data_IF_899038420075
#
_entry.id   IF_899038420075
#
_cell.length_a   1.000
_cell.length_b   1.000
_cell.length_c   1.000
_cell.angle_alpha   90.00
_cell.angle_beta   90.00
_cell.angle_gamma   90.00
#
_symmetry.space_group_name_H-M   'P 1'
#
loop_
_entity.id
_entity.type
_entity.pdbx_description
1 polymer ?
#
# COMPACT_ATOMS: atom_id res chain seq x y z
N UNK A 1 -28.93 -25.76 -29.02
CA UNK A 1 -29.21 -25.68 -27.98
C UNK A 1 -28.76 -25.63 -26.73
N UNK A 2 -27.97 -27.08 -27.08
CA UNK A 2 -27.03 -27.49 -25.52
C UNK A 2 -26.01 -26.48 -25.49
N UNK A 3 -25.51 -26.20 -26.27
CA UNK A 3 -23.76 -25.09 -26.22
C UNK A 3 -24.43 -23.83 -25.93
N UNK A 4 -25.31 -23.40 -25.90
CA UNK A 4 -25.84 -22.19 -25.07
C UNK A 4 -25.90 -21.73 -23.66
N UNK A 5 -26.28 -22.75 -22.97
CA UNK A 5 -25.96 -23.03 -21.68
C UNK A 5 -24.87 -23.07 -20.72
N UNK A 6 -23.84 -23.83 -21.99
CA UNK A 6 -22.53 -23.64 -21.36
C UNK A 6 -21.73 -22.40 -21.48
N UNK A 7 -21.98 -21.71 -22.25
CA UNK A 7 -21.35 -20.27 -22.63
C UNK A 7 -22.29 -19.22 -21.68
N UNK A 8 -23.12 -19.62 -20.98
CA UNK A 8 -24.32 -18.41 -20.23
C UNK A 8 -23.49 -18.87 -18.78
N UNK A 9 -23.20 -20.10 -18.24
CA UNK A 9 -22.20 -20.54 -17.06
C UNK A 9 -20.61 -20.14 -16.90
N UNK A 10 -20.34 -19.45 -17.56
CA UNK A 10 -18.88 -19.43 -17.75
C UNK A 10 -18.74 -17.97 -17.64
N UNK A 11 -20.07 -17.09 -17.40
CA UNK A 11 -20.15 -15.32 -17.16
C UNK A 11 -20.35 -15.15 -16.19
N UNK A 12 -20.06 -16.28 -15.27
CA UNK A 12 -20.34 -16.23 -13.95
C UNK A 12 -19.34 -15.57 -13.08
N UNK A 13 -17.90 -16.42 -13.31
CA UNK A 13 -16.56 -16.95 -12.63
C UNK A 13 -15.48 -15.34 -12.34
N UNK A 14 -16.77 -14.16 -12.61
CA UNK A 14 -15.52 -12.66 -12.48
C UNK A 14 -16.26 -12.56 -11.15
N UNK A 15 -16.68 -12.98 -10.01
CA UNK A 15 -16.83 -12.04 -8.85
C UNK A 15 -15.47 -12.21 -8.31
N UNK A 16 -14.69 -10.75 -8.61
CA UNK A 16 -13.86 -10.16 -7.82
C UNK A 16 -13.97 -10.35 -6.58
N UNK A 17 -13.20 -11.32 -5.59
CA UNK A 17 -13.31 -11.77 -4.43
C UNK A 17 -12.15 -10.08 -4.12
N UNK A 18 -13.00 -9.42 -3.50
CA UNK A 18 -12.25 -8.60 -2.32
C UNK A 18 -11.70 -8.72 -1.61
N UNK A 19 -10.63 -9.23 -1.17
CA UNK A 19 -10.19 -9.56 0.03
C UNK A 19 -10.61 -8.96 1.48
N UNK A 20 -10.99 -9.96 2.21
CA UNK A 20 -11.76 -8.80 3.36
C UNK A 20 -10.63 -8.82 4.03
N UNK A 21 -10.30 -7.59 5.01
CA UNK A 21 -8.91 -7.06 5.89
C UNK A 21 -9.10 -7.56 6.82
N UNK A 22 -8.86 -8.26 7.86
CA UNK A 22 -8.67 -8.47 9.42
C UNK A 22 -8.16 -7.90 9.91
N UNK A 23 -8.63 -7.26 11.16
CA UNK A 23 -7.43 -6.88 12.20
C UNK A 23 -5.85 -7.08 12.17
N UNK A 24 -5.83 -8.76 12.00
CA UNK A 24 -4.73 -9.27 12.26
C UNK A 24 -3.46 -8.83 10.92
N UNK A 25 -4.31 -8.05 10.00
CA UNK A 25 -3.27 -8.11 8.53
C UNK A 25 -2.80 -7.03 8.87
N UNK A 26 -3.13 -6.02 9.64
CA UNK A 26 -2.58 -4.50 9.51
C UNK A 26 -1.20 -4.45 9.90
N UNK A 27 -0.61 -5.56 11.04
CA UNK A 27 0.36 -5.80 11.14
C UNK A 27 1.66 -5.92 9.91
N UNK A 28 0.72 -6.39 8.51
CA UNK A 28 1.71 -6.39 7.47
C UNK A 28 2.16 -5.13 6.65
N UNK A 29 1.42 -4.08 7.07
CA UNK A 29 1.78 -3.04 6.63
C UNK A 29 3.52 -2.07 6.87
N UNK A 30 3.74 -2.35 8.35
CA UNK A 30 4.87 -2.06 8.77
C UNK A 30 6.44 -2.42 8.18
N UNK A 31 6.87 -1.35 8.01
CA UNK A 31 7.83 -1.29 6.98
C UNK A 31 8.31 -0.33 5.47
N UNK A 32 8.75 -0.66 5.01
CA UNK A 32 8.96 0.38 4.10
C UNK A 32 8.43 -0.26 2.44
N UNK A 33 7.38 0.76 1.76
CA UNK A 33 6.87 0.48 0.73
C UNK A 33 7.43 2.15 0.01
N UNK A 34 7.12 1.43 -1.05
CA UNK A 34 7.79 1.94 -2.65
C UNK A 34 6.44 2.15 -3.57
N UNK A 35 6.46 3.09 -3.91
CA UNK A 35 4.87 3.40 -5.24
C UNK A 35 5.39 2.91 -6.49
N UNK A 36 5.16 2.01 -6.86
CA UNK A 36 4.84 1.31 -8.02
C UNK A 36 4.10 2.24 -8.98
N UNK A 37 2.70 2.34 -8.74
CA UNK A 37 1.59 2.94 -9.63
C UNK A 37 0.67 3.68 -9.25
N UNK A 38 -0.20 4.63 -9.63
CA UNK A 38 -1.25 5.25 -9.20
C UNK A 38 -2.23 5.15 -10.48
N UNK A 39 -3.40 3.83 -9.94
CA UNK A 39 -4.81 4.39 -11.23
C UNK A 39 -5.22 5.75 -10.45
N UNK A 40 -6.03 5.99 -12.07
CA UNK A 40 -6.76 6.93 -11.42
C UNK A 40 -8.09 6.82 -11.63
N UNK A 41 -9.19 7.71 -11.32
CA UNK A 41 -10.67 7.22 -12.10
C UNK A 41 -10.71 7.04 -13.45
N UNK A 42 -11.56 6.17 -13.94
CA UNK A 42 -11.48 5.92 -15.01
C UNK A 42 -10.65 4.92 -15.78
N UNK A 43 -9.49 4.13 -14.87
CA UNK A 43 -8.43 3.66 -14.84
C UNK A 43 -7.18 4.06 -15.71
N UNK A 44 -6.86 5.14 -16.04
CA UNK A 44 -5.75 5.67 -16.73
C UNK A 44 -4.80 5.46 -15.67
N UNK A 45 -3.39 4.54 -15.43
CA UNK A 45 -2.21 4.44 -14.79
C UNK A 45 -1.38 5.53 -15.15
N UNK A 46 -0.18 5.60 -14.01
CA UNK A 46 0.79 5.99 -13.98
C UNK A 46 2.30 5.44 -13.19
N UNK A 47 2.66 4.80 -13.94
CA UNK A 47 3.75 4.18 -12.92
C UNK A 47 4.77 4.62 -12.76
N UNK A 48 5.73 4.58 -11.96
CA UNK A 48 6.39 5.00 -10.94
C UNK A 48 8.02 3.67 -11.25
N UNK A 49 8.77 4.00 -11.82
CA UNK A 49 9.96 3.32 -12.23
C UNK A 49 10.63 3.45 -11.00
N UNK A 50 11.51 4.20 -10.77
CA UNK A 50 12.52 4.64 -9.72
C UNK A 50 11.86 5.98 -8.38
N UNK A 51 12.37 5.57 -7.35
CA UNK A 51 11.92 6.14 -6.55
C UNK A 51 12.63 6.95 -5.32
N UNK A 52 12.85 8.07 -5.42
CA UNK A 52 13.60 8.52 -4.26
C UNK A 52 13.39 9.01 -2.99
N UNK A 53 12.49 8.77 -2.75
CA UNK A 53 11.79 8.36 -1.30
C UNK A 53 10.67 7.04 -1.31
N UNK A 54 10.76 6.34 -0.15
CA UNK A 54 9.69 5.63 0.24
C UNK A 54 9.12 5.79 1.49
N UNK A 55 7.77 5.17 1.58
CA UNK A 55 7.03 5.45 2.54
C UNK A 55 7.30 4.58 3.54
N UNK A 56 7.59 4.78 4.66
CA UNK A 56 7.79 3.67 6.64
C UNK A 56 6.73 4.08 7.17
N UNK A 57 5.70 2.79 7.54
CA UNK A 57 4.86 2.84 8.29
C UNK A 57 5.30 2.14 9.64
N UNK A 58 4.64 2.60 10.59
CA UNK A 58 4.72 1.96 12.02
C UNK A 58 3.67 2.12 12.69
N UNK A 59 2.68 1.13 12.89
CA UNK A 59 1.15 0.91 13.50
C UNK A 59 1.33 -0.52 14.60
N UNK A 60 1.29 0.03 15.72
CA UNK A 60 0.49 -0.53 16.94
C UNK A 60 -0.37 -1.49 17.12
N UNK A 61 -0.06 -2.27 18.49
CA UNK A 61 -1.12 -3.06 18.31
C UNK A 61 -2.53 -2.71 18.67
N UNK A 62 -2.77 -1.07 19.02
CA UNK A 62 -4.04 -0.35 19.19
C UNK A 62 -4.06 0.11 17.78
N UNK A 63 -3.94 0.07 17.20
CA UNK A 63 -3.90 0.43 15.68
C UNK A 63 -3.74 2.17 15.05
N UNK A 64 -2.56 2.54 16.19
CA UNK A 64 -1.95 3.64 16.05
C UNK A 64 -0.93 3.84 15.71
N UNK A 65 -0.46 4.84 15.00
CA UNK A 65 1.27 4.50 14.52
C UNK A 65 1.46 5.99 14.15
N UNK A 66 2.59 5.91 12.99
CA UNK A 66 2.91 6.93 11.45
C UNK A 66 3.22 6.49 10.48
N UNK A 67 3.33 7.52 9.99
CA UNK A 67 3.98 7.24 8.31
C UNK A 67 5.45 8.57 8.27
N UNK A 68 5.99 7.72 7.31
CA UNK A 68 7.16 8.94 7.39
C UNK A 68 7.85 8.45 6.15
N UNK A 69 7.77 9.53 5.10
CA UNK A 69 8.87 9.48 3.58
C UNK A 69 10.58 9.68 4.01
N UNK A 70 10.56 8.72 3.99
CA UNK A 70 12.81 8.08 3.96
C UNK A 70 13.26 7.99 2.38
N UNK A 71 14.24 8.16 2.26
CA UNK A 71 15.18 8.46 1.14
C UNK A 71 16.53 7.00 1.45
N UNK A 72 16.15 6.10 0.47
CA UNK A 72 17.03 4.95 0.64
C UNK A 72 18.90 5.23 0.52
N UNK A 73 19.83 4.83 1.11
CA UNK A 73 21.22 5.17 1.15
C UNK A 73 22.03 4.67 0.19
N UNK A 74 22.79 4.22 -0.38
CA UNK A 74 23.79 3.49 -0.81
C UNK A 74 24.19 2.15 0.14
N UNK A 75 24.23 2.67 1.20
CA UNK A 75 25.32 2.58 2.35
C UNK A 75 24.03 1.28 3.16
N UNK A 76 22.75 1.10 2.69
CA UNK A 76 21.36 0.26 2.99
C UNK A 76 21.12 1.11 4.42
N UNK A 77 20.74 2.22 4.43
CA UNK A 77 20.65 2.86 5.95
C UNK A 77 19.18 4.04 4.79
N UNK A 78 18.70 4.73 5.53
CA UNK A 78 17.69 5.86 5.17
C UNK A 78 18.02 6.95 6.08
N UNK A 79 17.90 8.08 4.87
CA UNK A 79 17.76 9.37 5.73
C UNK A 79 16.04 9.45 5.97
N UNK A 80 15.83 10.11 7.17
CA UNK A 80 14.74 10.72 7.60
C UNK A 80 14.80 11.83 8.03
N UNK A 81 13.49 12.96 7.49
CA UNK A 81 13.21 13.94 8.08
C UNK A 81 12.37 14.02 9.46
N UNK A 82 12.79 15.00 10.04
CA UNK A 82 11.56 15.32 10.97
C UNK A 82 10.03 15.33 11.23
N UNK A 83 9.64 15.38 9.92
CA UNK A 83 8.10 15.27 9.51
C UNK A 83 7.76 13.81 9.52
N UNK A 84 6.45 13.62 9.92
CA UNK A 84 5.77 12.57 10.02
C UNK A 84 3.92 12.66 10.36
N UNK A 85 3.22 11.65 9.71
CA UNK A 85 1.94 11.73 9.62
C UNK A 85 1.26 10.96 10.36
N UNK A 86 0.36 11.60 11.52
CA UNK A 86 0.20 10.91 13.19
C UNK A 86 -1.22 9.48 12.29
N UNK A 87 -1.33 8.65 12.49
CA UNK A 87 -2.00 7.42 11.65
C UNK A 87 -2.78 6.74 13.26
N UNK A 88 -4.34 6.50 12.24
CA UNK A 88 -4.91 6.03 13.11
C UNK A 88 -6.02 5.29 12.22
N UNK A 89 -6.08 3.97 12.30
CA UNK A 89 -6.24 2.72 11.54
C UNK A 89 -7.90 2.52 12.24
N UNK A 90 -8.93 2.67 11.38
CA UNK A 90 -10.22 2.89 11.44
C UNK A 90 -11.22 1.40 11.02
N UNK A 91 -11.72 0.64 11.41
CA UNK A 91 -12.58 -0.51 10.98
C UNK A 91 -13.92 0.04 11.03
N UNK A 92 -14.91 0.26 9.74
CA UNK A 92 -16.25 0.44 9.78
C UNK A 92 -16.77 0.05 8.14
N UNK A 93 -17.95 -0.62 8.33
CA UNK A 93 -18.75 -1.55 7.06
C UNK A 93 -17.86 -2.03 6.41
N UNK A 94 -17.25 -3.03 7.11
CA UNK A 94 -16.41 -3.95 6.47
C UNK A 94 -15.19 -3.44 5.50
N UNK A 95 -15.13 -2.23 5.84
CA UNK A 95 -13.91 -1.36 5.38
C UNK A 95 -12.50 -1.18 6.40
N UNK A 96 -11.30 -0.48 5.69
CA UNK A 96 -10.35 -0.15 6.65
C UNK A 96 -9.95 0.86 6.09
N UNK A 97 -9.85 1.57 7.13
CA UNK A 97 -9.45 3.20 6.87
C UNK A 97 -8.17 3.25 7.46
N UNK A 98 -7.20 4.26 6.98
CA UNK A 98 -5.86 4.89 7.76
C UNK A 98 -6.70 6.24 7.79
N UNK A 99 -6.65 7.07 8.91
CA UNK A 99 -6.88 8.90 9.11
C UNK A 99 -5.78 9.51 9.92
N UNK A 100 -5.17 9.76 8.76
CA UNK A 100 -3.55 10.93 8.57
C UNK A 100 -3.85 12.15 9.42
N UNK A 101 -3.05 12.67 9.88
CA UNK A 101 -3.19 13.76 10.73
C UNK A 101 -1.65 14.22 10.53
N UNK A 102 -1.73 15.33 10.46
CA UNK A 102 -0.01 16.72 10.50
C UNK A 102 -1.10 17.64 11.65
N UNK A 103 0.28 18.72 11.81
CA UNK A 103 -0.29 19.62 12.51
C UNK A 103 -1.06 20.99 11.39
N UNK A 104 -1.14 20.62 9.88
CA UNK A 104 -1.48 21.56 8.82
C UNK A 104 -2.74 21.43 8.29
N UNK A 105 -3.13 19.44 8.47
CA UNK A 105 -3.97 18.94 7.45
C UNK A 105 -4.64 17.18 8.52
N UNK A 106 -5.43 16.90 7.69
CA UNK A 106 -6.55 15.39 7.73
C UNK A 106 -6.98 14.94 6.99
N UNK A 107 -6.70 14.02 6.89
CA UNK A 107 -7.24 12.78 5.58
C UNK A 107 -7.36 11.76 5.91
N UNK A 108 -8.19 10.88 4.86
CA UNK A 108 -8.02 9.54 5.29
C UNK A 108 -8.19 8.70 3.93
N UNK A 109 -7.46 7.57 3.84
CA UNK A 109 -7.49 6.79 2.89
C UNK A 109 -8.18 4.96 2.91
N UNK A 110 -8.98 4.80 2.39
CA UNK A 110 -9.27 3.24 1.88
C UNK A 110 -7.96 2.40 2.26
N UNK A 111 -7.84 1.39 2.93
CA UNK A 111 -6.77 0.23 2.62
C UNK A 111 -7.79 -0.85 2.19
N UNK A 112 -7.28 -0.80 0.59
CA UNK A 112 -8.12 -1.96 -0.42
C UNK A 112 -7.92 -3.41 -0.13
N UNK A 113 -6.24 -3.57 0.09
CA UNK A 113 -5.48 -4.09 -0.59
C UNK A 113 -4.14 -4.49 0.37
N UNK A 114 -3.67 -5.17 1.40
CA UNK A 114 -2.38 -5.79 2.04
C UNK A 114 -1.83 -6.82 1.89
N UNK A 115 -0.63 -7.28 1.76
CA UNK A 115 0.26 -9.00 1.70
C UNK A 115 0.95 -8.22 2.44
N UNK A 116 1.90 -9.37 2.20
CA UNK A 116 3.18 -8.98 2.55
C UNK A 116 4.70 -8.36 1.42
N UNK A 117 4.08 -8.23 0.34
CA UNK A 117 4.36 -7.99 -0.93
C UNK A 117 3.82 -6.43 -1.79
N UNK A 118 2.13 -5.85 -1.10
CA UNK A 118 1.63 -5.34 -2.21
C UNK A 118 0.77 -4.57 -0.60
N UNK A 119 0.30 -3.57 -1.26
CA UNK A 119 -0.32 -2.91 -0.79
C UNK A 119 -0.77 -1.36 -1.67
N UNK A 120 -2.32 -1.39 -1.07
CA UNK A 120 -3.40 -0.04 -2.06
C UNK A 120 -4.23 0.49 -1.39
N UNK A 121 -3.93 1.06 -1.43
CA UNK A 121 -4.68 2.53 -0.71
C UNK A 121 -5.48 3.31 -2.01
N UNK A 122 -6.62 3.64 -2.04
CA UNK A 122 -7.93 4.50 -2.19
C UNK A 122 -7.77 5.27 -1.33
N UNK A 123 -8.07 7.18 -2.48
CA UNK A 123 -8.15 8.29 -1.99
C UNK A 123 -9.81 8.44 -1.66
N UNK A 124 -10.03 10.14 -1.60
CA UNK A 124 -11.13 10.70 -1.33
C UNK A 124 -11.45 10.70 -2.95
N UNK A 125 -10.37 11.05 -3.87
CA UNK A 125 -10.85 10.96 -5.55
C UNK A 125 -10.90 10.08 -6.28
N UNK A 126 -10.72 8.83 -5.71
CA UNK A 126 -10.91 7.40 -6.19
C UNK A 126 -9.81 7.05 -7.25
N UNK A 127 -8.26 7.36 -6.45
CA UNK A 127 -6.87 7.33 -6.95
C UNK A 127 -6.49 6.37 -6.39
N UNK A 128 -6.47 5.43 -6.32
CA UNK A 128 -5.45 4.25 -5.86
C UNK A 128 -3.87 4.13 -6.00
N UNK A 129 -3.49 4.13 -5.25
CA UNK A 129 -1.93 4.35 -4.94
C UNK A 129 -1.54 2.69 -4.42
N UNK A 130 -0.75 2.28 -5.27
CA UNK A 130 0.08 0.68 -5.39
C UNK A 130 1.09 0.72 -5.07
N UNK A 131 1.42 0.15 -3.71
CA UNK A 131 2.79 -0.16 -3.61
C UNK A 131 3.73 -1.48 -3.84
N UNK A 132 4.76 -1.80 -3.70
CA UNK A 132 5.28 -2.73 -3.12
C UNK A 132 6.20 -2.86 -2.04
N UNK A 133 6.39 -3.92 -0.92
CA UNK A 133 7.13 -3.77 -0.28
C UNK A 133 8.88 -3.48 -0.42
N UNK A 134 9.28 -2.57 0.00
CA UNK A 134 10.44 -1.96 -0.04
C UNK A 134 11.55 -2.82 0.80
N UNK A 135 12.83 -3.26 -0.20
CA UNK A 135 14.10 -4.15 0.93
C UNK A 135 14.81 -2.93 0.86
N UNK A 136 15.83 -3.03 1.47
CA UNK A 136 17.10 -2.23 2.18
C UNK A 136 17.96 -2.60 0.55
N UNK A 137 18.57 -1.46 0.51
CA UNK A 137 19.67 -1.35 -0.99
C UNK A 137 20.77 -1.61 -0.30
N UNK A 138 20.67 -3.32 0.06
CA UNK A 138 22.30 -3.89 0.46
C UNK A 138 23.04 -4.09 -0.83
N UNK A 139 24.10 -2.81 -1.10
CA UNK A 139 24.75 -3.23 -2.06
C UNK A 139 26.02 -4.25 -1.75
N UNK A 140 26.30 -4.93 -1.23
CA UNK A 140 27.27 -5.59 -0.85
C UNK A 140 28.57 -5.26 -1.62
N UNK A 141 30.00 -5.68 -0.66
CA UNK A 141 31.52 -5.11 -1.57
C UNK A 141 31.45 -5.36 -2.84
N UNK A 142 30.95 -6.72 -3.30
CA UNK A 142 30.77 -6.77 -4.66
C UNK A 142 30.24 -6.43 -5.85
N UNK A 143 29.12 -4.83 -4.96
CA UNK A 143 28.01 -4.67 -6.00
C UNK A 143 27.74 -5.75 -6.30
N UNK A 144 27.09 -6.94 -5.76
CA UNK A 144 25.89 -7.73 -6.28
C UNK A 144 24.44 -7.36 -4.89
N UNK A 145 23.44 -7.43 -5.75
CA UNK A 145 22.41 -7.39 -5.15
C UNK A 145 22.39 -8.68 -4.18
N UNK A 146 22.36 -8.91 -2.85
CA UNK A 146 22.11 -9.91 -2.25
C UNK A 146 20.46 -9.93 -2.24
N UNK A 147 20.14 -11.05 -2.42
CA UNK A 147 18.96 -11.92 -2.57
C UNK A 147 18.32 -12.00 -0.99
#
# INVERSE_FOLDING_TARGET
MKNTFILLFLLFLFVSCQQKIKPEDIAKINGYWEIEKVVFDQGKEKDYGVNESYDYFQIDNKNKGFRKKVMPQLDGTFMVNDTQEDVKVRFKDDKVFFDYATPYAKWSEELIAISDKELVFENADKKEYHYKKAEPLNISDDGKKTK
#
